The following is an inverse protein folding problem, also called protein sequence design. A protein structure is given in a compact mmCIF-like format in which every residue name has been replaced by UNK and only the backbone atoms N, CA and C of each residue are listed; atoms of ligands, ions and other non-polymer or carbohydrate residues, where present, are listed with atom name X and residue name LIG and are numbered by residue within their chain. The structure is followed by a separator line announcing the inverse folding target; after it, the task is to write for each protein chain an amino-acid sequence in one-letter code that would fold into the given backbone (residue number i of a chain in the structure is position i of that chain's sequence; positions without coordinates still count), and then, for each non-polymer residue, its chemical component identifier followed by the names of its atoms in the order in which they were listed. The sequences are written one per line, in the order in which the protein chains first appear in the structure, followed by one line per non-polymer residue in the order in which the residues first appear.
data_IF_928334376368
#
_entry.id   IF_928334376368
#
_cell.length_a   1.000
_cell.length_b   1.000
_cell.length_c   1.000
_cell.angle_alpha   90.00
_cell.angle_beta   90.00
_cell.angle_gamma   90.00
#
_symmetry.space_group_name_H-M   'P 1'
#
loop_
_entity.id
_entity.type
_entity.pdbx_description
1 polymer ?
#
# COMPACT_ATOMS: atom_id res chain seq x y z
N UNK A 1 15.39 4.60 -33.49
CA UNK A 1 13.46 5.34 -33.36
C UNK A 1 12.91 4.94 -34.04
N UNK A 2 11.89 4.65 -33.95
CA UNK A 2 10.55 3.52 -34.37
C UNK A 2 9.50 4.52 -34.62
N UNK A 3 9.27 5.22 -33.36
CA UNK A 3 8.48 6.48 -32.80
C UNK A 3 8.56 7.52 -32.16
N UNK A 4 7.91 8.82 -31.65
CA UNK A 4 8.13 9.41 -30.85
C UNK A 4 7.08 9.91 -30.55
N UNK A 5 6.69 10.18 -29.04
CA UNK A 5 5.57 10.49 -28.54
C UNK A 5 5.42 11.61 -27.17
N UNK A 6 4.82 12.38 -28.06
CA UNK A 6 5.16 13.87 -26.96
C UNK A 6 4.07 13.68 -25.71
N UNK A 7 4.39 13.62 -25.13
CA UNK A 7 3.68 13.79 -23.67
C UNK A 7 3.55 14.97 -23.14
N UNK A 8 3.06 16.05 -23.15
CA UNK A 8 2.84 17.05 -22.10
C UNK A 8 1.94 17.28 -20.79
N UNK A 9 1.52 15.70 -20.20
CA UNK A 9 1.06 15.61 -19.22
C UNK A 9 2.06 15.72 -17.73
N UNK A 10 2.23 16.13 -16.71
CA UNK A 10 3.12 15.85 -15.85
C UNK A 10 3.27 14.64 -15.38
N UNK A 11 2.59 13.58 -15.29
CA UNK A 11 2.67 12.46 -15.18
C UNK A 11 2.23 11.64 -16.64
N UNK A 12 3.32 10.95 -16.90
CA UNK A 12 3.38 9.87 -17.77
C UNK A 12 3.33 8.26 -17.64
N UNK A 13 4.24 7.39 -17.35
CA UNK A 13 3.96 5.99 -17.27
C UNK A 13 2.54 5.70 -16.49
N UNK A 14 2.25 6.15 -15.48
CA UNK A 14 1.01 6.01 -14.83
C UNK A 14 -0.54 6.29 -15.78
N UNK A 15 -0.17 7.02 -17.30
CA UNK A 15 -0.95 7.04 -17.60
C UNK A 15 -1.97 6.28 -18.47
N UNK A 16 -2.86 5.98 -18.48
CA UNK A 16 -3.67 5.03 -19.65
C UNK A 16 -3.00 5.30 -21.08
N UNK A 17 -2.14 6.77 -21.37
CA UNK A 17 -1.94 7.22 -22.93
C UNK A 17 -0.47 5.82 -22.74
N UNK A 18 0.03 5.70 -21.92
CA UNK A 18 1.39 4.66 -22.15
C UNK A 18 1.19 3.59 -21.74
N UNK A 19 0.18 3.55 -20.99
CA UNK A 19 0.28 1.85 -20.56
C UNK A 19 -1.69 1.03 -21.29
N UNK A 20 -1.61 1.05 -22.12
CA UNK A 20 -3.10 0.86 -22.94
C UNK A 20 -3.74 -0.71 -21.97
N UNK A 21 -3.00 -1.51 -21.39
CA UNK A 21 -3.58 -2.88 -20.96
C UNK A 21 -4.15 -2.86 -19.36
N UNK A 22 -5.10 -3.26 -19.23
CA UNK A 22 -5.31 -2.89 -17.59
C UNK A 22 -4.17 -3.80 -17.08
N UNK A 23 -4.04 -2.99 -15.37
CA UNK A 23 -3.04 -2.79 -15.03
C UNK A 23 -3.54 -4.80 -13.71
N UNK A 24 -3.19 -5.72 -13.72
CA UNK A 24 -3.14 -6.76 -12.67
C UNK A 24 -2.22 -6.93 -12.25
N UNK A 25 -2.38 -7.00 -10.30
CA UNK A 25 -1.65 -7.29 -9.85
C UNK A 25 -1.85 -8.78 -9.00
N UNK A 26 -0.66 -9.91 -9.09
CA UNK A 26 -0.43 -11.02 -8.57
C UNK A 26 -0.05 -10.88 -7.25
N UNK A 27 -0.52 -11.28 -6.14
CA UNK A 27 0.03 -10.96 -4.86
C UNK A 27 -0.05 -12.69 -4.58
N UNK A 28 0.29 -13.55 -5.30
CA UNK A 28 0.38 -15.29 -5.26
C UNK A 28 -0.69 -15.76 -4.49
N UNK A 29 -0.81 -17.09 -4.52
CA UNK A 29 -1.98 -18.30 -4.06
C UNK A 29 -3.15 -17.88 -4.93
N UNK A 30 -3.19 -17.34 -5.90
CA UNK A 30 -4.15 -17.03 -7.04
C UNK A 30 -5.17 -15.81 -6.46
N UNK A 31 -4.50 -14.99 -5.09
CA UNK A 31 -4.73 -13.40 -4.97
C UNK A 31 -4.77 -12.15 -5.82
N UNK A 32 -5.17 -11.52 -6.73
CA UNK A 32 -4.81 -10.59 -7.27
C UNK A 32 -6.51 -9.29 -7.41
N UNK A 33 -5.35 -8.41 -7.24
CA UNK A 33 -6.06 -7.07 -7.91
C UNK A 33 -6.02 -6.78 -8.93
N UNK A 34 -7.39 -6.62 -9.65
CA UNK A 34 -7.08 -6.34 -11.49
C UNK A 34 -8.28 -5.99 -11.48
N UNK A 35 -8.65 -5.08 -12.88
CA UNK A 35 -9.79 -4.84 -13.78
C UNK A 35 -11.25 -5.80 -13.92
N UNK A 36 -12.42 -5.45 -13.68
CA UNK A 36 -13.59 -6.11 -13.49
C UNK A 36 -13.56 -6.90 -11.86
N UNK A 37 -12.93 -7.15 -11.22
CA UNK A 37 -13.29 -7.75 -9.93
C UNK A 37 -13.07 -6.70 -8.65
N UNK A 38 -13.89 -7.26 -7.63
CA UNK A 38 -13.91 -6.64 -6.40
C UNK A 38 -12.55 -7.16 -5.43
N UNK A 39 -12.15 -6.62 -4.86
CA UNK A 39 -10.80 -6.75 -4.39
C UNK A 39 -11.38 -6.17 -2.62
N UNK A 40 -11.63 -7.13 -2.14
CA UNK A 40 -11.86 -6.33 -0.42
C UNK A 40 -10.75 -6.50 0.49
N UNK A 41 -10.69 -5.26 1.33
CA UNK A 41 -8.94 -5.36 2.28
C UNK A 41 -9.89 -4.99 3.67
N UNK A 42 -9.93 -5.71 4.48
CA UNK A 42 -10.42 -5.42 5.58
C UNK A 42 -9.57 -5.60 6.73
N UNK A 43 -9.79 -4.87 8.05
CA UNK A 43 -8.85 -4.97 9.32
C UNK A 43 -8.28 -3.90 10.11
N UNK A 44 -7.82 -3.82 11.68
CA UNK A 44 -8.02 -2.67 12.17
C UNK A 44 -7.50 -1.71 12.25
N UNK A 45 -7.38 -0.47 12.42
CA UNK A 45 -6.57 0.60 11.88
C UNK A 45 -5.19 0.32 12.34
N UNK A 46 -5.37 -0.09 13.68
CA UNK A 46 -3.89 -0.65 14.28
C UNK A 46 -3.73 -1.83 14.82
N UNK A 47 -2.64 -2.64 14.59
CA UNK A 47 -2.24 -3.82 15.45
C UNK A 47 -2.02 -4.06 16.93
N UNK A 48 -2.77 -4.19 17.86
CA UNK A 48 -2.79 -3.73 19.51
C UNK A 48 -2.33 -5.21 20.02
N UNK A 49 -2.60 -6.50 19.33
CA UNK A 49 -2.78 -7.86 20.36
C UNK A 49 -2.43 -8.75 19.48
N UNK A 50 -2.03 -9.87 19.69
CA UNK A 50 -2.43 -10.96 19.15
C UNK A 50 -3.78 -12.09 19.04
N UNK A 51 -4.94 -11.64 20.13
CA UNK A 51 -5.76 -11.93 20.45
C UNK A 51 -6.70 -11.05 19.16
N UNK A 52 -6.76 -9.47 18.90
CA UNK A 52 -7.19 -9.06 17.64
C UNK A 52 -6.96 -9.52 16.70
N UNK A 53 -5.43 -9.85 16.21
CA UNK A 53 -5.06 -10.46 15.35
C UNK A 53 -6.20 -11.46 14.93
N UNK A 54 -6.11 -12.61 15.88
CA UNK A 54 -6.37 -14.04 15.92
C UNK A 54 -7.90 -13.72 15.16
N UNK A 55 -8.48 -12.65 15.95
CA UNK A 55 -10.29 -12.69 15.80
C UNK A 55 -10.46 -12.05 14.59
N UNK A 56 -9.57 -10.95 13.76
CA UNK A 56 -9.47 -10.00 12.48
C UNK A 56 -9.23 -11.24 11.40
N UNK A 57 -8.21 -12.37 11.54
CA UNK A 57 -7.98 -13.19 11.08
C UNK A 57 -9.23 -14.12 10.55
N UNK A 58 -9.82 -15.12 11.28
CA UNK A 58 -10.78 -15.98 12.08
C UNK A 58 -12.17 -14.87 10.80
N UNK A 59 -12.32 -14.31 11.00
CA UNK A 59 -13.29 -13.17 10.17
C UNK A 59 -13.33 -12.78 8.87
N UNK A 60 -11.37 -12.85 8.61
CA UNK A 60 -11.52 -12.75 7.15
C UNK A 60 -11.46 -14.22 7.01
N UNK A 61 -11.74 -15.73 7.19
CA UNK A 61 -11.71 -16.60 6.67
C UNK A 61 -13.20 -16.74 6.19
N UNK A 62 -13.93 -16.75 7.37
CA UNK A 62 -15.29 -16.49 7.13
C UNK A 62 -16.32 -16.12 6.65
N UNK A 63 -15.92 -14.70 5.91
CA UNK A 63 -15.89 -14.14 4.75
C UNK A 63 -15.57 -14.10 3.57
N UNK A 64 -14.50 -15.26 3.36
CA UNK A 64 -14.16 -15.08 2.17
C UNK A 64 -13.05 -14.18 1.91
N UNK A 65 -12.74 -13.49 3.11
CA UNK A 65 -11.45 -12.08 2.56
C UNK A 65 -10.51 -12.66 2.56
N UNK A 66 -9.37 -12.39 1.38
CA UNK A 66 -8.25 -12.63 1.20
C UNK A 66 -7.20 -11.65 1.63
N UNK A 67 -7.69 -10.82 2.11
CA UNK A 67 -6.55 -9.60 2.29
C UNK A 67 -6.67 -8.65 4.23
N UNK A 68 -5.81 -8.67 4.76
CA UNK A 68 -6.16 -8.08 5.95
C UNK A 68 -5.14 -6.85 6.01
N UNK A 69 -5.56 -5.46 6.01
CA UNK A 69 -4.96 -4.30 6.29
C UNK A 69 -4.58 -3.80 8.10
N UNK A 70 -3.65 -3.41 8.51
CA UNK A 70 -3.55 -3.30 9.69
C UNK A 70 -2.13 -2.04 10.39
N UNK A 71 -2.04 -1.54 10.89
CA UNK A 71 -0.86 -0.35 11.73
C UNK A 71 0.09 -0.92 12.13
N UNK A 72 1.50 -1.69 11.69
CA UNK A 72 2.52 -2.23 13.37
C UNK A 72 3.15 -0.47 13.36
N UNK A 73 3.42 0.30 12.34
CA UNK A 73 3.61 1.72 12.95
C UNK A 73 2.61 2.75 12.17
N UNK A 74 2.24 3.82 13.76
CA UNK A 74 1.58 4.09 13.68
C UNK A 74 2.28 6.14 13.70
N UNK A 75 1.78 6.77 12.53
CA UNK A 75 1.72 7.95 12.86
C UNK A 75 1.03 8.82 13.91
N UNK A 76 1.70 9.76 14.63
CA UNK A 76 0.71 9.96 15.77
C UNK A 76 1.04 11.35 15.99
N UNK A 77 -0.25 11.97 16.32
CA UNK A 77 0.24 13.47 16.31
C UNK A 77 0.87 13.96 17.52
N UNK A 78 0.38 13.01 18.70
CA UNK A 78 0.79 13.15 19.88
C UNK A 78 1.86 12.30 20.17
N UNK A 79 2.81 12.64 20.63
CA UNK A 79 4.53 11.97 21.44
C UNK A 79 3.49 10.82 22.31
N UNK A 80 2.83 10.80 22.97
CA UNK A 80 2.25 10.09 24.43
C UNK A 80 1.27 8.76 23.35
N UNK A 81 0.57 9.14 22.70
CA UNK A 81 -0.53 7.98 21.86
C UNK A 81 0.61 6.56 21.38
N UNK A 82 -0.17 5.99 21.10
CA UNK A 82 0.26 4.05 20.69
C UNK A 82 1.07 4.21 19.45
N UNK A 83 1.83 4.03 19.78
CA UNK A 83 3.07 3.76 17.97
C UNK A 83 3.02 2.73 17.17
N UNK A 84 2.04 1.55 17.97
CA UNK A 84 1.83 0.60 17.17
C UNK A 84 3.21 -0.52 18.17
N UNK A 85 2.97 -1.98 17.56
CA UNK A 85 3.77 -2.91 18.37
C UNK A 85 5.47 -3.01 17.32
N UNK A 86 5.43 -2.06 16.32
CA UNK A 86 6.62 -2.08 15.75
C UNK A 86 7.01 -3.60 14.53
N UNK A 87 7.84 -4.06 14.46
CA UNK A 87 8.41 -5.30 13.02
C UNK A 87 7.71 -6.28 14.07
N UNK A 88 8.12 -6.69 15.47
CA UNK A 88 7.83 -7.65 16.39
C UNK A 88 5.98 -8.32 16.19
N UNK A 89 5.48 -7.01 15.89
CA UNK A 89 3.97 -7.47 15.92
C UNK A 89 4.01 -7.75 14.54
N UNK A 90 4.08 -7.19 13.89
CA UNK A 90 4.15 -7.34 12.35
C UNK A 90 4.42 -8.92 12.03
N UNK A 91 5.89 -9.51 12.03
CA UNK A 91 6.20 -10.80 12.50
C UNK A 91 4.94 -11.92 13.23
N UNK A 92 4.46 -11.40 13.80
CA UNK A 92 3.25 -12.39 14.92
C UNK A 92 2.05 -12.50 14.18
N UNK A 93 1.94 -11.29 13.63
CA UNK A 93 0.50 -11.07 12.67
C UNK A 93 0.97 -11.92 11.16
N UNK A 94 2.21 -11.69 10.62
CA UNK A 94 2.39 -12.44 9.48
C UNK A 94 2.55 -13.61 9.73
N UNK A 95 3.05 -14.32 10.67
CA UNK A 95 2.52 -15.86 11.23
C UNK A 95 1.50 -16.23 11.41
N UNK A 96 0.36 -15.53 11.79
CA UNK A 96 -0.79 -15.85 12.08
C UNK A 96 -1.59 -15.72 10.89
N UNK A 97 -1.40 -14.85 9.64
CA UNK A 97 -2.39 -14.42 8.64
C UNK A 97 -1.62 -15.22 7.48
N UNK A 98 -0.33 -15.76 7.23
CA UNK A 98 -0.01 -16.56 6.33
C UNK A 98 -0.59 -17.73 6.62
N UNK A 99 -0.43 -18.52 7.78
CA UNK A 99 -0.73 -19.97 8.19
C UNK A 99 -2.69 -19.96 7.48
N UNK A 100 -3.10 -19.08 7.34
CA UNK A 100 -4.61 -18.55 7.21
C UNK A 100 -4.84 -17.91 5.57
N UNK A 101 -3.81 -18.06 5.01
CA UNK A 101 -3.20 -17.93 3.42
C UNK A 101 -4.24 -16.23 3.03
N UNK A 102 -3.80 -15.54 4.06
CA UNK A 102 -4.38 -13.74 4.20
C UNK A 102 -3.14 -13.11 3.95
N UNK A 103 -3.13 -12.66 3.09
CA UNK A 103 -2.14 -11.46 2.19
C UNK A 103 -2.54 -10.40 3.23
N UNK A 104 -1.25 -9.34 3.38
CA UNK A 104 -1.02 -8.35 4.91
C UNK A 104 -0.67 -6.89 3.80
N UNK A 105 -1.45 -5.79 4.11
CA UNK A 105 -1.44 -4.57 3.69
C UNK A 105 -1.11 -3.66 4.74
N UNK A 106 -0.09 -3.27 5.01
CA UNK A 106 0.69 -2.20 6.06
C UNK A 106 1.55 -0.86 5.83
N UNK A 107 1.52 -0.09 6.64
CA UNK A 107 2.08 1.16 6.28
C UNK A 107 3.58 1.00 6.45
N UNK A 108 4.09 1.62 5.64
CA UNK A 108 5.59 2.10 5.40
C UNK A 108 5.42 3.49 5.76
N UNK A 109 6.72 4.00 6.97
CA UNK A 109 6.30 5.53 7.22
C UNK A 109 7.98 5.79 7.30
N UNK A 110 9.14 4.89 7.04
CA UNK A 110 10.46 5.57 6.12
C UNK A 110 11.63 4.58 5.59
N UNK A 111 12.27 5.14 5.03
CA UNK A 111 13.16 4.47 3.94
C UNK A 111 13.58 2.72 4.41
N UNK A 112 13.87 3.01 5.67
CA UNK A 112 14.67 1.87 6.49
C UNK A 112 13.93 0.76 7.10
N UNK A 113 12.95 1.45 7.08
CA UNK A 113 11.44 0.29 7.28
C UNK A 113 11.51 -1.19 6.24
N UNK A 114 11.66 -0.58 5.16
CA UNK A 114 11.58 -1.49 3.86
C UNK A 114 11.85 -2.70 3.96
N UNK A 115 13.43 -2.95 4.31
CA UNK A 115 13.90 -4.31 4.06
C UNK A 115 13.82 -4.92 4.87
N UNK A 116 13.26 -4.14 6.17
CA UNK A 116 12.87 -5.23 7.53
C UNK A 116 11.75 -5.73 7.42
N UNK A 117 10.95 -4.84 7.11
CA UNK A 117 9.30 -5.45 6.96
C UNK A 117 8.86 -6.51 5.71
N UNK A 118 10.22 -6.39 4.30
CA UNK A 118 9.89 -7.41 3.28
C UNK A 118 9.37 -8.18 3.38
N UNK A 119 10.51 -9.25 3.88
CA UNK A 119 9.71 -10.40 4.19
C UNK A 119 7.89 -10.65 4.59
N UNK A 120 8.16 -10.09 5.33
CA UNK A 120 6.10 -10.00 6.13
C UNK A 120 5.42 -9.22 5.80
N UNK A 121 5.63 -8.77 4.00
CA UNK A 121 4.43 -7.46 4.09
C UNK A 121 4.22 -8.30 2.54
N UNK A 122 2.88 -8.39 1.90
CA UNK A 122 2.43 -7.92 0.62
C UNK A 122 2.22 -7.39 -0.01
N UNK A 123 1.37 -6.27 0.91
CA UNK A 123 0.98 -4.55 -0.05
C UNK A 123 1.90 -3.64 1.31
N UNK A 124 2.85 -2.85 0.34
CA UNK A 124 3.15 -1.61 1.15
C UNK A 124 2.24 -0.66 0.81
N UNK A 125 1.79 0.11 2.50
CA UNK A 125 0.85 1.47 2.12
C UNK A 125 1.80 2.59 2.26
N UNK A 126 1.54 3.83 1.35
CA UNK A 126 1.90 5.02 1.92
C UNK A 126 1.09 5.73 2.19
N UNK A 127 0.89 6.08 3.34
CA UNK A 127 -0.15 7.12 4.04
C UNK A 127 -0.34 8.56 3.26
N UNK A 128 -1.34 8.94 4.15
CA UNK A 128 -1.65 10.54 3.30
C UNK A 128 -0.81 11.42 3.73
N UNK A 129 0.08 11.08 4.75
CA UNK A 129 1.05 12.24 5.47
C UNK A 129 2.43 11.64 4.79
N UNK A 130 2.36 10.76 4.19
CA UNK A 130 4.08 10.57 3.55
C UNK A 130 3.77 10.41 1.93
N UNK A 131 2.36 10.77 1.24
CA UNK A 131 2.01 10.73 -0.03
C UNK A 131 3.14 11.80 -0.80
N UNK A 132 3.48 12.19 -0.57
CA UNK A 132 4.99 13.39 -0.77
C UNK A 132 6.37 12.78 -0.65
N UNK A 133 6.22 12.10 0.23
CA UNK A 133 7.72 11.56 0.90
C UNK A 133 8.24 10.81 -0.46
N UNK A 134 8.89 11.72 -1.03
CA UNK A 134 9.68 11.23 -2.77
C UNK A 134 10.83 10.36 -2.53
N UNK A 135 11.35 10.40 -1.50
CA UNK A 135 12.69 9.29 -0.74
C UNK A 135 12.14 8.15 -1.02
N UNK A 136 11.11 8.23 -0.10
CA UNK A 136 10.34 6.96 0.57
C UNK A 136 9.78 6.17 -0.95
N UNK A 137 9.16 7.00 -2.07
CA UNK A 137 8.55 6.42 -3.08
C UNK A 137 9.54 6.17 -4.30
N UNK A 138 10.87 6.65 -4.17
CA UNK A 138 11.66 6.26 -4.45
C UNK A 138 12.53 4.68 -4.62
N UNK A 139 12.01 4.55 -3.01
CA UNK A 139 12.68 3.35 -2.45
C UNK A 139 12.08 2.04 -2.87
N UNK A 140 10.85 2.39 -2.66
CA UNK A 140 9.48 1.51 -2.92
C UNK A 140 9.64 1.20 -4.52
N UNK A 141 10.23 2.07 -5.33
CA UNK A 141 10.01 1.53 -7.03
C UNK A 141 11.32 0.90 -7.40
N UNK A 142 11.95 0.29 -5.95
CA UNK A 142 12.74 -0.58 -6.80
C UNK A 142 12.55 -1.96 -5.90
N UNK A 143 11.23 -1.80 -5.22
CA UNK A 143 11.18 -3.05 -4.42
C UNK A 143 10.41 -3.81 -5.87
N UNK A 144 10.15 -5.57 -5.21
CA UNK A 144 9.12 -6.36 -6.09
C UNK A 144 8.01 -6.60 -5.11
N UNK A 145 7.21 -5.44 -4.74
CA UNK A 145 6.29 -6.13 -3.86
C UNK A 145 5.23 -4.78 -4.43
N UNK A 146 3.96 -5.30 -4.08
CA UNK A 146 2.70 -4.05 -4.32
C UNK A 146 3.22 -2.77 -3.36
N UNK A 147 2.60 -1.32 -4.14
CA UNK A 147 2.36 -0.42 -3.38
C UNK A 147 1.30 0.09 -3.30
N UNK A 148 0.86 0.52 -2.17
CA UNK A 148 -0.54 1.18 -2.52
C UNK A 148 -0.32 2.33 -1.96
N UNK A 149 -0.64 3.72 -2.61
CA UNK A 149 -0.52 5.23 -2.51
C UNK A 149 -2.13 5.48 -2.04
N UNK A 150 -2.16 6.15 -0.80
CA UNK A 150 -3.21 7.25 -0.52
C UNK A 150 -3.02 8.24 -1.10
N UNK A 151 -4.12 9.14 -1.38
CA UNK A 151 -4.29 10.59 -1.95
C UNK A 151 -3.82 11.37 -0.25
N UNK A 152 -3.32 12.64 -0.70
CA UNK A 152 -2.65 13.47 0.32
C UNK A 152 -4.00 14.10 0.75
N UNK A 153 -3.91 14.27 2.26
CA UNK A 153 -4.79 14.90 3.47
C UNK A 153 -5.56 15.50 2.46
N UNK A 154 -4.77 16.69 2.04
CA UNK A 154 -5.79 18.27 0.86
C UNK A 154 -5.13 17.85 -0.78
N UNK A 155 -4.49 16.48 -0.95
CA UNK A 155 -4.01 16.72 -2.39
C UNK A 155 -5.08 16.28 -3.13
N UNK A 156 -4.72 16.94 -4.90
CA UNK A 156 -5.32 16.80 -5.96
C UNK A 156 -5.32 15.44 -6.17
N UNK A 157 -5.73 14.80 -7.25
CA UNK A 157 -5.27 13.02 -8.10
C UNK A 157 -4.24 13.28 -8.42
N UNK A 158 -3.90 14.83 -9.12
CA UNK A 158 -2.79 14.85 -10.03
C UNK A 158 -1.46 14.65 -9.33
N UNK A 159 -1.46 15.10 -7.85
CA UNK A 159 -0.77 14.84 -6.68
C UNK A 159 -0.41 13.60 -6.89
N UNK A 160 -1.66 13.06 -6.46
CA UNK A 160 -1.21 11.14 -6.31
C UNK A 160 -0.65 10.73 -7.55
N UNK A 161 -1.34 11.19 -8.79
CA UNK A 161 -0.41 10.40 -9.86
C UNK A 161 1.02 10.54 -10.17
N UNK A 162 1.31 12.04 -9.88
CA UNK A 162 2.76 11.78 -9.50
C UNK A 162 3.89 11.48 -8.64
N UNK A 163 2.90 11.41 -7.53
CA UNK A 163 3.25 10.66 -6.39
C UNK A 163 3.14 8.94 -6.93
N UNK A 164 2.49 8.49 -7.37
CA UNK A 164 2.72 7.00 -8.31
C UNK A 164 3.57 7.05 -9.73
N UNK A 165 3.97 8.16 -10.05
CA UNK A 165 5.27 7.99 -11.45
C UNK A 165 6.46 7.85 -10.38
N UNK A 166 7.11 8.59 -9.25
CA UNK A 166 8.32 8.35 -8.46
C UNK A 166 7.92 6.75 -8.76
N UNK A 167 7.02 5.80 -8.22
CA UNK A 167 7.22 4.64 -7.72
C UNK A 167 7.33 3.69 -9.20
N UNK A 168 6.63 4.03 -9.78
CA UNK A 168 6.63 3.59 -11.43
C UNK A 168 7.74 4.15 -12.21
N UNK A 169 8.75 5.22 -11.94
CA UNK A 169 10.02 5.08 -12.64
C UNK A 169 10.80 4.42 -12.23
N UNK A 170 10.68 3.82 -10.80
CA UNK A 170 11.73 2.74 -10.27
C UNK A 170 12.08 1.40 -10.55
N UNK A 171 10.76 1.30 -11.66
CA UNK A 171 10.45 0.14 -11.99
C UNK A 171 9.29 -0.63 -11.61
N UNK A 172 8.77 -0.51 -10.15
CA UNK A 172 7.79 -0.88 -9.74
C UNK A 172 6.39 -0.66 -10.60
N UNK A 173 6.09 -1.49 -11.44
CA UNK A 173 4.24 -1.46 -11.60
C UNK A 173 3.28 -1.57 -11.14
N UNK A 174 3.86 -2.50 -9.87
CA UNK A 174 1.97 -2.81 -8.59
C UNK A 174 1.82 -1.83 -7.96
N UNK A 175 1.12 -1.09 -8.54
CA UNK A 175 0.27 0.23 -8.09
C UNK A 175 -0.74 0.22 -7.69
N UNK A 176 -1.23 0.48 -6.96
CA UNK A 176 -2.47 0.19 -5.80
C UNK A 176 -2.99 2.76 -5.81
N UNK A 177 -3.71 2.81 -6.62
CA UNK A 177 -3.93 4.19 -5.97
C UNK A 177 -5.05 3.90 -5.03
N UNK A 178 -4.90 4.89 -4.07
CA UNK A 178 -6.34 4.57 -2.79
C UNK A 178 -6.79 5.96 -2.57
N UNK A 179 -7.88 6.06 -3.24
CA UNK A 179 -8.52 7.29 -2.66
C UNK A 179 -9.55 7.51 -1.44
N UNK A 180 -9.51 8.54 -0.53
CA UNK A 180 -9.78 9.41 0.60
C UNK A 180 -10.75 10.44 0.92
N UNK A 181 -11.07 10.47 1.66
CA UNK A 181 -11.81 12.14 2.55
C UNK A 181 -10.74 12.48 2.45
N UNK A 182 -11.05 14.11 2.05
CA UNK A 182 -10.49 15.25 1.54
C UNK A 182 -10.67 15.84 3.03
N UNK A 183 -9.66 16.91 3.77
CA UNK A 183 -9.50 18.10 4.90
C UNK A 183 -9.63 19.16 3.60
N UNK A 184 -10.54 20.31 3.88
CA UNK A 184 -10.33 21.86 3.56
C UNK A 184 -10.13 22.53 5.13
N UNK A 185 -9.92 23.88 4.46
CA UNK A 185 -9.57 24.61 5.24
C UNK A 185 -10.50 25.57 5.36
N UNK A 186 -11.43 25.28 4.77
CA UNK A 186 -12.70 26.63 5.13
C UNK A 186 -13.50 26.42 6.56
#
# INVERSE_FOLDING_TARGET
IVDIHIVSDEYKLVSKKWKAKPTSIDLGDNIFIKDGEMAVITGPCSIESEEQIRAVVAHCVENDIKMMRGGVFKPRSSPYAFRGLGLEGLKLWYQIASEAGIKIVTEVMQTSQIEEMYPYVDVYQVGARNSQNFNLLDELGKVDKAVMIKRGISGTIEELLQSAEYVFSGGNEKLILCERGIRTYE
#
